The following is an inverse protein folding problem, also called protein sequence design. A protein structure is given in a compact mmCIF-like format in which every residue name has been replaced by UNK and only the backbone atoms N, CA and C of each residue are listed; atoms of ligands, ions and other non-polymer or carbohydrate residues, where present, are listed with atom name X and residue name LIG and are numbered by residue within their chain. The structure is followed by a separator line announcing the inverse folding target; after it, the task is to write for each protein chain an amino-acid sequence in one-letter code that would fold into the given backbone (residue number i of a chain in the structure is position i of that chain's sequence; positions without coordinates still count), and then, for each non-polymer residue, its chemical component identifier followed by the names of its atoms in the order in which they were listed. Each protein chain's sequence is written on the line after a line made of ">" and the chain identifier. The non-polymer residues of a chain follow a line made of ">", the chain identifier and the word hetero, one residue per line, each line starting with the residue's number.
data_IF_972280078641
#
_entry.id   IF_972280078641
#
_cell.length_a   1.000
_cell.length_b   1.000
_cell.length_c   1.000
_cell.angle_alpha   90.00
_cell.angle_beta   90.00
_cell.angle_gamma   90.00
#
_symmetry.space_group_name_H-M   'P 1'
#
loop_
_entity.id
_entity.type
_entity.pdbx_description
1 polymer ?
#
# COMPACT_ATOMS: atom_id res chain seq x y z
N UNK A 1 37.00 19.40 18.71
CA UNK A 1 37.02 19.91 17.19
C UNK A 1 37.87 20.23 16.77
N UNK A 2 38.47 19.54 15.97
CA UNK A 2 39.81 19.37 14.94
C UNK A 2 39.51 20.56 14.22
N UNK A 3 40.32 21.75 13.45
CA UNK A 3 40.02 23.00 12.94
C UNK A 3 39.94 22.49 11.65
N UNK A 4 40.09 21.53 11.21
CA UNK A 4 39.80 20.85 9.62
C UNK A 4 38.41 20.98 9.55
N UNK A 5 37.60 20.18 10.52
CA UNK A 5 36.19 20.40 10.67
C UNK A 5 35.38 21.77 10.49
N UNK A 6 36.25 22.47 10.69
CA UNK A 6 35.60 24.21 10.98
C UNK A 6 35.67 24.69 9.44
N UNK A 7 36.90 24.16 9.23
CA UNK A 7 36.95 25.10 7.56
C UNK A 7 36.26 23.83 6.70
N UNK A 8 35.78 22.81 6.65
CA UNK A 8 35.35 22.30 5.56
C UNK A 8 33.82 22.49 5.83
N UNK A 9 33.19 22.97 7.17
CA UNK A 9 31.74 23.26 7.28
C UNK A 9 31.70 25.06 6.90
N UNK A 10 32.67 25.20 7.26
CA UNK A 10 32.72 27.47 6.57
C UNK A 10 32.79 26.99 5.20
N UNK A 11 33.59 26.66 4.68
CA UNK A 11 33.73 26.39 2.94
C UNK A 11 32.02 25.73 2.15
N UNK A 12 31.66 25.04 2.82
CA UNK A 12 30.18 24.51 2.45
C UNK A 12 28.96 25.81 3.07
N UNK A 13 28.95 26.41 3.90
CA UNK A 13 27.89 27.20 3.96
C UNK A 13 28.13 28.51 2.93
N UNK A 14 29.75 28.45 2.61
CA UNK A 14 29.68 29.93 1.65
C UNK A 14 29.46 28.97 0.37
N UNK A 15 29.80 27.80 0.58
CA UNK A 15 29.41 27.41 -1.43
C UNK A 15 27.73 27.35 -1.24
N UNK A 16 26.88 27.32 -0.11
CA UNK A 16 25.40 27.16 0.04
C UNK A 16 24.82 28.77 -0.19
N UNK A 17 25.57 29.88 0.15
CA UNK A 17 25.69 31.12 0.23
C UNK A 17 25.71 31.32 -1.62
N UNK A 18 26.77 31.14 -2.02
CA UNK A 18 27.00 31.74 -3.25
C UNK A 18 26.26 30.68 -4.38
N UNK A 19 26.27 29.27 -4.57
CA UNK A 19 24.75 29.10 -4.90
C UNK A 19 23.62 29.43 -5.08
N UNK A 20 22.94 29.78 -3.59
CA UNK A 20 21.87 30.71 -3.29
C UNK A 20 21.81 32.08 -3.82
N UNK A 21 22.64 32.79 -4.44
CA UNK A 21 23.13 33.64 -4.66
C UNK A 21 23.07 34.24 -5.99
N UNK A 22 23.38 32.96 -6.74
CA UNK A 22 23.88 33.04 -8.52
C UNK A 22 22.99 33.09 -9.54
N UNK A 23 21.44 32.35 -9.01
CA UNK A 23 20.49 32.59 -10.01
C UNK A 23 19.44 32.84 -9.58
N UNK A 24 19.28 34.13 -8.44
CA UNK A 24 17.82 34.70 -7.61
C UNK A 24 18.19 36.11 -8.37
N UNK A 25 18.86 36.81 -9.47
CA UNK A 25 18.93 37.81 -10.21
C UNK A 25 19.04 37.45 -11.74
N UNK A 26 18.07 36.94 -12.19
CA UNK A 26 17.53 37.04 -13.25
C UNK A 26 15.81 37.83 -13.19
N UNK A 27 16.08 39.23 -14.42
CA UNK A 27 14.86 40.18 -14.39
C UNK A 27 13.98 39.29 -14.98
N UNK A 28 13.31 38.33 -14.41
CA UNK A 28 12.01 37.85 -15.45
C UNK A 28 11.39 38.75 -15.80
N UNK A 29 11.15 39.71 -16.59
CA UNK A 29 10.01 40.93 -17.25
C UNK A 29 8.25 40.12 -17.43
N UNK A 30 8.12 38.63 -17.28
CA UNK A 30 7.05 38.15 -17.59
C UNK A 30 5.71 38.60 -16.35
N UNK A 31 6.30 38.17 -15.10
CA UNK A 31 5.37 39.08 -14.17
C UNK A 31 5.54 40.00 -13.19
N UNK A 32 4.41 40.70 -13.49
CA UNK A 32 4.45 42.11 -12.43
C UNK A 32 4.07 41.99 -10.80
N UNK A 33 5.06 41.88 -10.25
CA UNK A 33 4.52 41.81 -8.48
C UNK A 33 5.11 42.72 -8.01
N UNK A 34 4.82 43.62 -6.87
CA UNK A 34 5.14 44.97 -6.25
C UNK A 34 6.18 43.87 -5.19
N UNK A 35 7.66 44.64 -4.74
CA UNK A 35 8.18 44.28 -4.00
C UNK A 35 7.56 43.81 -2.48
N UNK A 36 5.94 44.81 -2.50
CA UNK A 36 5.59 44.75 -0.74
C UNK A 36 5.21 43.70 -0.88
N UNK A 37 3.88 43.34 -1.79
CA UNK A 37 3.28 42.18 -1.66
C UNK A 37 4.12 40.92 -1.49
N UNK A 38 5.66 40.66 -2.64
CA UNK A 38 6.64 39.61 -2.34
C UNK A 38 7.02 39.43 -1.17
N UNK A 39 6.84 40.75 -0.59
CA UNK A 39 7.68 40.48 1.17
C UNK A 39 6.61 39.83 2.15
N UNK A 40 5.64 40.18 1.70
CA UNK A 40 3.87 39.90 2.29
C UNK A 40 4.10 38.22 2.13
N UNK A 41 4.23 37.59 0.84
CA UNK A 41 4.39 36.47 0.44
C UNK A 41 5.51 35.78 1.34
N UNK A 42 6.94 36.20 1.32
CA UNK A 42 7.53 35.33 2.00
C UNK A 42 7.60 35.73 3.82
N UNK A 43 7.47 36.51 3.94
CA UNK A 43 6.99 36.27 5.29
C UNK A 43 5.38 35.34 5.82
N UNK A 44 5.05 35.08 5.00
CA UNK A 44 3.87 34.29 5.12
C UNK A 44 4.89 32.55 5.12
N UNK A 45 5.46 32.60 4.19
CA UNK A 45 6.52 31.48 4.06
C UNK A 45 7.11 30.99 5.14
N UNK A 46 7.87 32.29 5.50
CA UNK A 46 8.94 31.99 6.96
C UNK A 46 8.03 31.67 8.23
N UNK A 47 7.04 32.28 8.69
CA UNK A 47 6.25 31.89 9.69
C UNK A 47 5.48 30.81 9.58
N UNK A 48 5.15 30.03 8.43
CA UNK A 48 4.45 28.99 8.20
C UNK A 48 2.81 29.11 8.15
N UNK A 49 2.44 30.40 7.65
CA UNK A 49 0.96 31.14 7.64
C UNK A 49 0.46 30.93 6.15
N UNK A 50 0.63 29.12 5.82
CA UNK A 50 0.12 29.26 4.60
C UNK A 50 -0.95 29.63 3.63
N UNK A 51 -2.32 30.12 5.04
CA UNK A 51 -3.72 29.81 4.56
C UNK A 51 -3.91 31.02 3.56
N UNK A 52 -2.95 32.04 3.99
CA UNK A 52 -3.07 34.00 3.57
C UNK A 52 -2.21 33.32 2.12
N UNK A 53 -1.71 32.42 1.62
CA UNK A 53 -1.25 32.41 0.34
C UNK A 53 -2.37 32.28 -0.43
N UNK A 54 -3.65 31.80 -0.09
CA UNK A 54 -4.91 31.82 -1.01
C UNK A 54 -5.38 33.14 -1.01
N UNK A 55 -5.70 33.87 -0.27
CA UNK A 55 -5.60 35.27 -0.50
C UNK A 55 -5.20 36.29 -1.93
N UNK A 56 -3.60 36.07 -1.68
CA UNK A 56 -2.47 36.09 -2.62
C UNK A 56 -2.52 35.41 -4.34
N UNK A 57 -3.23 34.29 -3.99
CA UNK A 57 -3.69 33.78 -5.14
C UNK A 57 -5.05 33.93 -6.11
N UNK A 58 -5.51 34.61 -5.37
CA UNK A 58 -6.87 35.64 -5.79
C UNK A 58 -6.37 36.66 -6.16
N UNK A 59 -5.86 37.90 -5.73
CA UNK A 59 -5.08 38.64 -6.13
C UNK A 59 -3.98 39.03 -7.11
N UNK A 60 -3.43 37.92 -6.94
CA UNK A 60 -2.16 38.05 -8.03
C UNK A 60 -1.97 36.77 -8.88
N UNK A 61 -2.49 35.99 -8.90
CA UNK A 61 -2.89 35.05 -9.72
C UNK A 61 -1.94 34.24 -9.53
N UNK A 62 -2.04 32.52 -9.63
CA UNK A 62 -1.52 31.08 -9.18
C UNK A 62 0.46 31.11 -9.71
N UNK A 63 0.52 31.51 -10.97
CA UNK A 63 1.83 31.51 -11.22
C UNK A 63 2.74 32.80 -10.52
N UNK A 64 2.19 33.67 -10.27
CA UNK A 64 2.70 34.85 -9.57
C UNK A 64 3.39 34.12 -8.18
N UNK A 65 2.36 33.26 -7.32
CA UNK A 65 2.62 33.30 -6.47
C UNK A 65 3.27 31.69 -6.38
N UNK A 66 3.02 31.07 -6.95
CA UNK A 66 4.04 29.68 -7.19
C UNK A 66 5.31 29.97 -7.58
N UNK A 67 5.51 30.86 -8.53
CA UNK A 67 6.93 31.53 -8.30
C UNK A 67 7.65 32.02 -7.19
N UNK A 68 6.77 32.81 -6.71
CA UNK A 68 7.51 33.36 -5.47
C UNK A 68 8.00 32.26 -4.40
N UNK A 69 6.97 31.34 -4.50
CA UNK A 69 6.66 30.46 -3.36
C UNK A 69 8.26 29.27 -3.70
N UNK A 70 8.20 28.96 -4.87
CA UNK A 70 9.33 28.07 -5.61
C UNK A 70 11.10 29.01 -5.76
N UNK A 71 10.93 30.24 -5.96
CA UNK A 71 12.57 31.09 -6.06
C UNK A 71 12.72 31.35 -4.42
N UNK A 72 11.62 31.15 -3.39
CA UNK A 72 12.23 31.18 -1.68
C UNK A 72 11.43 29.80 -0.93
N UNK A 73 12.12 28.57 -1.58
CA UNK A 73 11.69 27.83 -1.05
C UNK A 73 12.59 27.08 0.21
N UNK A 74 13.96 28.30 0.02
CA UNK A 74 14.93 28.05 1.70
C UNK A 74 13.97 28.18 2.81
N UNK A 75 12.88 29.42 2.58
CA UNK A 75 11.70 29.87 3.43
C UNK A 75 10.82 28.85 4.42
N UNK A 76 10.89 27.38 3.75
CA UNK A 76 10.00 26.22 3.98
C UNK A 76 10.17 25.27 4.27
N UNK A 77 10.25 25.44 5.86
CA UNK A 77 10.54 24.03 6.87
C UNK A 77 9.16 22.82 6.56
N UNK A 78 9.53 22.12 5.58
CA UNK A 78 8.34 20.54 5.81
C UNK A 78 8.38 19.93 6.82
N UNK A 79 9.97 20.28 7.54
CA UNK A 79 10.13 18.98 8.70
C UNK A 79 9.17 18.89 9.84
N UNK A 80 9.26 17.60 10.13
CA UNK A 80 8.29 17.23 11.04
C UNK A 80 6.29 17.49 11.32
N UNK A 81 6.07 16.02 10.36
CA UNK A 81 4.78 15.76 10.56
C UNK A 81 3.33 16.38 11.57
N UNK A 82 3.32 17.76 11.31
CA UNK A 82 2.56 18.69 12.09
C UNK A 82 1.67 19.54 10.83
N UNK A 83 2.38 19.39 10.07
CA UNK A 83 1.52 20.83 8.46
C UNK A 83 1.32 20.23 7.60
N UNK A 84 0.34 19.19 7.86
CA UNK A 84 -0.34 18.24 6.50
C UNK A 84 -1.78 19.46 5.74
N UNK A 85 -1.80 20.50 6.22
CA UNK A 85 -2.89 21.77 5.71
C UNK A 85 -1.70 22.71 4.91
N UNK A 86 -0.49 22.91 5.45
CA UNK A 86 0.45 23.86 4.49
C UNK A 86 0.81 23.05 3.56
N UNK A 87 0.83 21.61 3.33
CA UNK A 87 1.42 20.47 2.00
C UNK A 87 -0.03 20.98 1.41
N UNK A 88 -1.07 20.33 1.69
CA UNK A 88 -2.33 20.45 0.96
C UNK A 88 -2.71 22.28 0.16
N UNK A 89 -2.00 23.01 0.94
CA UNK A 89 -2.10 24.71 0.49
C UNK A 89 -1.08 24.53 -1.02
N UNK A 90 -0.29 24.06 -0.52
CA UNK A 90 0.95 23.98 -1.87
C UNK A 90 0.74 23.19 -2.78
N UNK A 91 -0.14 22.34 -2.86
CA UNK A 91 -0.05 20.88 -3.92
C UNK A 91 -1.00 21.67 -4.29
N UNK A 92 -2.54 22.63 -3.55
CA UNK A 92 -3.50 23.20 -4.47
C UNK A 92 -2.67 24.10 -5.43
N UNK A 93 -2.07 25.16 -4.36
CA UNK A 93 -1.32 25.66 -5.59
C UNK A 93 -0.52 25.29 -6.89
N UNK A 94 0.35 24.61 -6.61
CA UNK A 94 0.76 23.97 -7.92
C UNK A 94 0.17 23.11 -8.53
N UNK A 95 -1.05 22.05 -8.48
CA UNK A 95 -1.89 22.13 -9.49
C UNK A 95 -2.51 22.85 -9.87
N UNK A 96 -2.74 24.20 -9.81
CA UNK A 96 -3.69 25.13 -10.52
C UNK A 96 -2.99 25.51 -11.53
N UNK A 97 -1.49 25.53 -11.57
CA UNK A 97 -0.22 25.81 -12.56
C UNK A 97 -0.29 25.21 -14.16
N UNK A 98 -0.47 25.75 -15.20
CA UNK A 98 0.01 24.92 -15.95
C UNK A 98 1.19 24.02 -15.79
N UNK A 99 1.55 22.82 -16.60
CA UNK A 99 2.60 21.88 -16.23
C UNK A 99 3.96 22.34 -16.95
N UNK A 100 4.16 23.10 -18.10
CA UNK A 100 4.94 23.61 -18.57
C UNK A 100 5.54 24.62 -18.05
N UNK A 101 4.62 25.79 -17.40
CA UNK A 101 5.50 26.53 -16.82
C UNK A 101 5.70 26.16 -15.25
N UNK A 102 5.08 25.10 -14.34
CA UNK A 102 5.57 24.54 -13.22
C UNK A 102 6.85 23.94 -13.26
N UNK A 103 6.80 23.40 -14.54
CA UNK A 103 7.91 22.24 -14.81
C UNK A 103 9.65 23.49 -14.94
N UNK A 104 9.28 24.22 -15.74
CA UNK A 104 10.68 24.75 -16.14
C UNK A 104 11.20 25.90 -14.67
N UNK A 105 9.98 26.61 -14.06
CA UNK A 105 10.53 26.97 -12.04
C UNK A 105 10.39 25.34 -11.26
N UNK A 106 10.20 24.91 -11.33
CA UNK A 106 10.55 23.51 -10.60
C UNK A 106 11.66 22.95 -10.67
N UNK A 107 12.11 22.73 -11.86
CA UNK A 107 13.09 21.85 -12.53
C UNK A 107 14.79 22.50 -12.30
N UNK A 108 14.71 23.82 -11.38
CA UNK A 108 15.71 24.61 -11.10
C UNK A 108 15.90 23.95 -9.41
N UNK A 109 14.88 23.35 -8.82
CA UNK A 109 14.85 22.69 -7.76
C UNK A 109 15.48 21.56 -7.88
N UNK A 110 14.69 20.81 -8.75
CA UNK A 110 15.03 19.47 -8.93
C UNK A 110 16.22 18.98 -9.14
N UNK A 111 17.09 19.83 -10.13
CA UNK A 111 18.45 20.13 -10.24
C UNK A 111 19.51 20.46 -10.00
N UNK A 112 19.40 20.39 -8.36
CA UNK A 112 19.86 21.43 -7.32
C UNK A 112 20.40 22.81 -7.84
N UNK A 113 20.10 23.25 -8.69
CA UNK A 113 20.27 24.71 -9.45
C UNK A 113 20.43 26.17 -8.20
N UNK A 114 19.35 25.50 -7.31
CA UNK A 114 18.98 26.36 -6.00
C UNK A 114 19.30 25.56 -4.60
N UNK A 115 19.54 26.24 -3.87
CA UNK A 115 19.21 26.00 -2.55
C UNK A 115 17.96 25.70 -1.86
N UNK A 116 17.50 24.39 -1.77
CA UNK A 116 16.40 23.95 -0.70
C UNK A 116 16.51 23.43 0.35
N UNK A 117 15.53 23.06 0.94
CA UNK A 117 15.76 22.26 2.47
C UNK A 117 15.31 20.52 1.56
N UNK A 118 15.35 19.43 2.25
CA UNK A 118 15.49 18.36 1.52
C UNK A 118 13.92 18.01 1.31
N UNK A 119 13.23 18.43 2.55
CA UNK A 119 12.17 17.96 2.88
C UNK A 119 11.10 18.62 1.77
N UNK A 120 11.44 19.69 1.49
CA UNK A 120 10.56 20.01 0.13
C UNK A 120 11.08 20.03 -0.91
N UNK A 121 12.31 19.96 -1.09
CA UNK A 121 13.07 19.34 -2.50
C UNK A 121 12.25 17.69 -2.93
N UNK A 122 12.22 16.89 -2.23
CA UNK A 122 11.27 15.33 -1.96
C UNK A 122 9.89 16.08 -2.58
N UNK A 123 9.69 17.02 -1.86
CA UNK A 123 7.62 17.28 -2.11
C UNK A 123 7.74 17.70 -3.44
N UNK A 124 8.75 18.84 -4.59
CA UNK A 124 8.88 19.49 -5.64
C UNK A 124 8.86 18.11 -6.46
N UNK A 125 10.06 16.94 -5.77
CA UNK A 125 10.39 16.29 -6.66
C UNK A 125 9.17 15.30 -7.49
N UNK A 126 8.23 14.92 -6.19
CA UNK A 126 7.03 14.08 -6.56
C UNK A 126 5.80 14.94 -7.80
N UNK A 127 5.71 16.15 -7.31
CA UNK A 127 5.14 16.98 -8.42
C UNK A 127 5.45 16.73 -9.69
N UNK A 128 7.04 17.26 -9.86
CA UNK A 128 7.47 17.51 -11.05
C UNK A 128 7.69 16.44 -11.71
N UNK A 129 8.10 15.45 -11.11
CA UNK A 129 7.69 14.10 -11.86
C UNK A 129 5.98 13.97 -12.38
N UNK A 130 5.13 14.50 -11.87
CA UNK A 130 4.26 13.99 -12.10
C UNK A 130 3.50 15.09 -13.83
N UNK A 131 4.40 16.26 -13.67
CA UNK A 131 4.02 16.68 -15.07
C UNK A 131 4.74 17.40 -16.17
N UNK A 132 6.32 16.74 -15.88
CA UNK A 132 6.93 16.55 -17.30
C UNK A 132 5.69 15.83 -18.46
N UNK A 133 6.73 16.41 -19.89
CA UNK A 133 6.28 15.52 -20.58
C UNK A 133 6.89 13.63 -20.56
N UNK A 134 6.02 13.09 -21.29
CA UNK A 134 5.68 11.86 -21.06
C UNK A 134 7.32 10.69 -21.93
N UNK A 135 7.70 12.10 -22.95
CA UNK A 135 9.24 11.53 -23.50
C UNK A 135 10.31 11.87 -22.68
N UNK A 136 10.08 12.47 -21.83
CA UNK A 136 11.03 12.79 -20.72
C UNK A 136 10.96 11.14 -19.79
N UNK A 137 9.79 11.15 -18.90
CA UNK A 137 9.28 10.11 -18.08
C UNK A 137 9.78 8.74 -18.72
N UNK A 138 9.74 7.86 -19.91
CA UNK A 138 11.06 7.12 -20.97
C UNK A 138 12.24 6.85 -20.33
N UNK A 139 12.73 7.86 -20.58
CA UNK A 139 14.26 8.03 -20.38
C UNK A 139 14.62 8.43 -18.93
N UNK A 140 13.58 8.58 -17.93
CA UNK A 140 14.04 8.79 -16.28
C UNK A 140 13.95 7.25 -15.92
N UNK A 141 12.54 6.50 -16.10
CA UNK A 141 12.37 5.17 -15.58
C UNK A 141 13.55 4.24 -15.90
N UNK A 142 13.87 3.86 -17.34
CA UNK A 142 14.92 3.35 -17.64
C UNK A 142 16.31 4.05 -17.14
N UNK A 143 16.74 4.80 -16.57
CA UNK A 143 17.92 5.59 -16.17
C UNK A 143 18.02 5.17 -14.53
N UNK A 144 18.52 3.93 -14.03
CA UNK A 144 19.01 4.02 -13.11
C UNK A 144 19.46 5.10 -11.98
N UNK A 145 20.27 5.97 -12.86
CA UNK A 145 20.95 7.45 -11.76
C UNK A 145 19.89 7.96 -11.43
N UNK A 146 18.64 8.06 -11.85
CA UNK A 146 17.47 8.37 -10.95
C UNK A 146 17.15 7.68 -9.80
N UNK A 147 16.28 8.54 -8.63
CA UNK A 147 15.66 8.08 -7.21
C UNK A 147 14.48 6.93 -8.27
N UNK A 148 14.58 5.97 -7.54
CA UNK A 148 13.85 5.05 -7.49
C UNK A 148 12.24 5.32 -7.69
N UNK A 149 11.86 6.30 -6.42
CA UNK A 149 10.78 6.45 -6.36
C UNK A 149 10.05 7.84 -7.91
N UNK A 150 11.09 8.96 -8.57
CA UNK A 150 11.09 9.20 -9.61
C UNK A 150 10.48 8.32 -10.59
N UNK A 151 11.68 7.15 -10.82
CA UNK A 151 11.34 5.97 -11.81
C UNK A 151 10.23 5.55 -11.87
N UNK A 152 9.65 5.55 -10.43
CA UNK A 152 8.24 4.45 -10.59
C UNK A 152 7.24 5.47 -10.89
N UNK A 153 7.17 6.57 -10.35
CA UNK A 153 6.13 7.47 -11.00
C UNK A 153 6.62 7.79 -12.59
N UNK A 154 7.44 7.63 -13.20
CA UNK A 154 7.60 7.81 -14.55
C UNK A 154 7.13 6.68 -15.55
N UNK A 155 7.49 5.28 -14.92
CA UNK A 155 6.89 4.59 -15.45
C UNK A 155 5.35 4.61 -15.41
N UNK A 156 4.27 4.79 -13.99
CA UNK A 156 3.24 5.01 -14.17
C UNK A 156 2.78 5.60 -15.13
N UNK A 157 3.24 7.10 -15.59
CA UNK A 157 2.71 7.70 -16.12
C UNK A 157 2.82 7.13 -17.91
N UNK A 158 4.22 6.66 -17.97
CA UNK A 158 4.57 6.46 -19.17
C UNK A 158 3.50 5.42 -19.82
N UNK A 159 3.14 4.64 -19.20
CA UNK A 159 2.31 3.24 -19.02
C UNK A 159 0.47 3.41 -19.15
N UNK A 160 0.86 4.80 -18.76
CA UNK A 160 -0.89 5.42 -18.84
C UNK A 160 -1.02 5.73 -20.18
N UNK A 161 -0.10 6.63 -20.14
CA UNK A 161 -0.52 7.16 -21.99
C UNK A 161 -0.26 5.82 -23.17
N UNK A 162 0.68 4.85 -22.74
CA UNK A 162 0.74 4.20 -23.49
C UNK A 162 -0.18 2.97 -23.84
N UNK A 163 -1.03 3.21 -23.03
CA UNK A 163 -2.11 2.41 -22.74
C UNK A 163 -3.88 3.32 -23.70
N UNK A 164 -3.35 4.60 -23.81
CA UNK A 164 -4.18 5.14 -24.85
C UNK A 164 -4.07 4.76 -26.04
N UNK A 165 -3.29 4.65 -26.47
CA UNK A 165 -2.22 4.00 -28.46
C UNK A 165 -2.12 2.99 -28.97
N UNK A 166 -2.54 1.66 -27.79
CA UNK A 166 -2.05 0.71 -27.75
C UNK A 166 -3.24 -0.77 -27.15
N UNK A 167 -3.72 -1.92 -27.49
CA UNK A 167 -4.53 -2.63 -27.16
C UNK A 167 -3.83 -3.52 -25.30
N UNK A 168 -4.80 -3.83 -24.79
CA UNK A 168 -4.77 -4.79 -23.27
C UNK A 168 -3.11 -5.53 -23.69
N UNK A 169 -3.47 -6.39 -24.32
CA UNK A 169 -2.07 -7.15 -24.48
C UNK A 169 -0.95 -6.74 -25.01
N UNK A 170 -0.81 -5.73 -25.21
CA UNK A 170 0.39 -4.81 -25.61
C UNK A 170 0.82 -4.48 -24.58
N UNK A 171 -0.25 -3.31 -23.34
CA UNK A 171 0.19 -3.22 -22.25
C UNK A 171 0.64 -4.22 -21.27
N UNK A 172 0.29 -5.18 -21.40
CA UNK A 172 0.52 -6.27 -20.48
C UNK A 172 2.14 -6.59 -20.81
N UNK A 173 2.16 -7.00 -22.30
CA UNK A 173 3.84 -7.47 -22.56
C UNK A 173 4.63 -6.43 -22.00
N UNK A 174 4.24 -4.88 -22.63
CA UNK A 174 5.16 -4.02 -22.03
C UNK A 174 5.14 -3.99 -20.44
N UNK A 175 4.61 -4.03 -19.70
CA UNK A 175 4.73 -4.15 -18.05
C UNK A 175 5.32 -4.80 -17.47
N UNK A 176 5.82 -6.57 -18.54
CA UNK A 176 6.11 -7.62 -18.11
C UNK A 176 7.08 -7.13 -18.34
N UNK A 177 7.79 -6.98 -19.61
CA UNK A 177 9.46 -6.28 -19.99
C UNK A 177 10.06 -5.50 -19.37
N UNK A 178 9.01 -4.42 -19.03
CA UNK A 178 9.52 -3.58 -17.66
C UNK A 178 10.22 -4.17 -16.61
N UNK A 179 9.37 -5.16 -16.26
CA UNK A 179 9.72 -5.33 -14.47
C UNK A 179 10.66 -6.45 -15.09
N UNK A 180 10.64 -7.23 -15.79
CA UNK A 180 11.81 -7.95 -15.88
C UNK A 180 13.27 -7.31 -16.36
N UNK A 181 13.16 -6.46 -16.95
CA UNK A 181 14.28 -5.40 -16.75
C UNK A 181 14.94 -4.91 -15.78
N UNK A 182 13.70 -4.17 -14.78
CA UNK A 182 13.58 -2.89 -13.85
C UNK A 182 12.91 -3.81 -12.67
N UNK A 183 13.11 -4.69 -12.33
CA UNK A 183 12.82 -5.63 -10.49
C UNK A 183 12.42 -4.76 -9.10
N UNK A 184 13.09 -3.25 -9.34
CA UNK A 184 13.10 -2.73 -8.18
C UNK A 184 11.50 -1.78 -8.61
N UNK A 185 11.66 -1.56 -10.33
CA UNK A 185 10.24 -0.95 -9.81
C UNK A 185 9.05 -1.34 -9.62
N UNK A 186 8.71 -2.71 -10.21
CA UNK A 186 8.00 -4.05 -9.74
C UNK A 186 7.66 -3.98 -8.52
N UNK A 187 8.55 -3.84 -7.52
CA UNK A 187 8.42 -4.14 -6.24
C UNK A 187 7.90 -3.23 -5.47
N UNK A 188 7.78 -2.08 -6.45
CA UNK A 188 7.25 -0.67 -5.45
C UNK A 188 6.23 0.01 -6.85
N UNK A 189 5.93 -0.49 -7.40
CA UNK A 189 4.49 0.39 -8.25
C UNK A 189 3.26 -0.04 -7.40
N UNK A 190 2.42 0.70 -7.63
CA UNK A 190 1.38 0.98 -6.76
C UNK A 190 1.07 -0.78 -7.74
N UNK A 191 0.02 -1.75 -6.44
CA UNK A 191 -0.17 -3.32 -6.98
C UNK A 191 -1.67 -2.57 -8.21
N UNK A 192 -2.77 -1.83 -7.60
CA UNK A 192 -3.97 -0.75 -8.89
C UNK A 192 -3.45 -0.66 -9.73
N UNK A 193 -2.03 -0.56 -9.91
CA UNK A 193 -1.60 -0.13 -11.68
C UNK A 193 -2.59 -0.58 -12.96
N UNK A 194 -2.83 -1.96 -12.91
CA UNK A 194 -3.69 -2.86 -14.37
C UNK A 194 -4.90 -2.38 -13.73
N UNK A 195 -5.39 -2.30 -12.33
CA UNK A 195 -6.64 -1.99 -12.19
C UNK A 195 -7.20 -0.36 -12.36
N UNK A 196 -6.16 0.40 -12.32
CA UNK A 196 -6.53 1.80 -12.70
C UNK A 196 -6.49 1.97 -14.48
N UNK A 197 -5.70 0.95 -15.37
CA UNK A 197 -5.81 0.64 -16.98
C UNK A 197 -6.97 0.01 -17.22
N UNK A 198 -7.47 -0.37 -16.68
CA UNK A 198 -8.41 -1.67 -17.09
C UNK A 198 -9.47 -1.27 -17.61
N UNK A 199 -10.25 0.26 -17.48
CA UNK A 199 -10.96 0.93 -18.12
C UNK A 199 -10.66 1.51 -19.65
N UNK A 200 -9.82 1.56 -19.22
CA UNK A 200 -9.13 2.04 -21.19
C UNK A 200 -8.59 1.00 -21.97
N UNK A 201 -8.80 -0.65 -21.54
CA UNK A 201 -8.61 -1.56 -22.28
C UNK A 201 -10.02 -2.26 -22.42
N UNK A 202 -10.25 -2.61 -24.13
CA UNK A 202 -10.73 -2.88 -24.85
C UNK A 202 -11.00 -4.43 -25.16
N UNK A 203 -9.80 -4.73 -24.85
CA UNK A 203 -9.45 -6.65 -25.31
C UNK A 203 -9.47 -6.98 -23.65
N UNK A 204 -10.43 -6.91 -23.23
CA UNK A 204 -10.38 -7.33 -21.60
C UNK A 204 -10.37 -9.45 -21.60
N UNK A 205 -10.69 -9.68 -22.58
CA UNK A 205 -10.74 -11.30 -22.94
C UNK A 205 -9.12 -11.85 -23.15
N UNK A 206 -8.34 -11.14 -24.11
CA UNK A 206 -7.44 -11.31 -24.41
C UNK A 206 -6.27 -10.62 -23.17
N UNK A 207 -6.75 -9.43 -22.45
CA UNK A 207 -5.53 -9.24 -21.00
C UNK A 207 -5.90 -10.52 -19.89
N UNK A 208 -7.03 -10.87 -19.41
CA UNK A 208 -7.28 -11.71 -18.54
C UNK A 208 -6.67 -13.26 -19.06
N UNK A 209 -6.71 -14.00 -20.16
CA UNK A 209 -6.42 -14.74 -21.13
C UNK A 209 -4.66 -15.51 -20.69
N UNK A 210 -3.72 -13.89 -21.14
CA UNK A 210 -2.70 -13.86 -21.14
C UNK A 210 -1.60 -13.73 -19.58
N UNK A 211 -2.74 -12.55 -18.82
CA UNK A 211 -2.47 -12.78 -17.48
C UNK A 211 -2.32 -14.33 -16.96
N UNK A 212 -3.10 -15.33 -16.74
CA UNK A 212 -3.50 -16.22 -16.86
C UNK A 212 -2.52 -17.24 -16.93
N UNK A 213 -2.10 -17.46 -18.68
CA UNK A 213 -1.26 -18.49 -19.37
C UNK A 213 0.12 -18.10 -18.45
N UNK A 214 0.47 -16.72 -18.49
CA UNK A 214 1.97 -15.82 -18.28
C UNK A 214 2.48 -15.39 -16.97
N UNK A 215 1.42 -14.81 -16.47
CA UNK A 215 1.94 -14.22 -15.43
C UNK A 215 1.28 -14.95 -13.71
N UNK A 216 0.75 -16.00 -13.63
CA UNK A 216 -0.19 -16.25 -12.48
C UNK A 216 0.88 -17.98 -12.76
N UNK A 217 2.27 -17.65 -12.32
CA UNK A 217 2.92 -18.33 -11.78
C UNK A 217 4.14 -18.42 -10.68
N UNK A 218 3.56 -18.77 -9.86
CA UNK A 218 4.21 -18.33 -8.25
C UNK A 218 4.90 -17.11 -7.59
N UNK A 219 4.59 -16.92 -6.44
CA UNK A 219 4.92 -15.56 -5.97
C UNK A 219 4.12 -14.11 -6.70
N UNK A 220 2.84 -14.17 -6.10
CA UNK A 220 2.05 -13.00 -6.58
C UNK A 220 3.03 -11.60 -6.71
N UNK A 221 3.03 -11.34 -7.61
CA UNK A 221 3.12 -10.31 -8.44
C UNK A 221 1.12 -9.26 -7.77
N UNK A 222 1.11 -8.71 -7.40
CA UNK A 222 0.14 -8.54 -6.66
C UNK A 222 -0.84 -7.25 -7.76
N UNK A 223 0.05 -6.76 -8.43
CA UNK A 223 0.00 -6.13 -9.83
C UNK A 223 -1.06 -7.00 -10.83
N UNK A 224 -0.25 -7.89 -11.20
CA UNK A 224 -1.14 -9.02 -11.87
C UNK A 224 -2.41 -9.76 -11.49
N UNK A 225 -2.46 -10.16 -10.22
CA UNK A 225 -3.59 -10.61 -9.54
C UNK A 225 -4.94 -9.60 -9.40
N UNK A 226 -4.11 -8.46 -8.71
CA UNK A 226 -5.12 -7.33 -9.14
C UNK A 226 -6.10 -6.88 -9.91
N UNK A 227 -5.13 -6.79 -11.35
CA UNK A 227 -5.03 -6.68 -12.82
C UNK A 227 -6.60 -7.72 -12.82
N UNK A 228 -6.05 -8.89 -12.70
CA UNK A 228 -7.06 -10.28 -13.19
C UNK A 228 -8.60 -9.61 -12.22
N UNK A 229 -8.55 -9.64 -11.09
CA UNK A 229 -9.77 -9.53 -10.50
C UNK A 229 -10.53 -8.12 -10.88
N UNK A 230 -10.04 -6.94 -11.25
CA UNK A 230 -10.29 -5.94 -12.09
C UNK A 230 -10.99 -5.91 -13.42
N UNK A 231 -11.10 -7.03 -13.94
CA UNK A 231 -11.52 -7.76 -15.04
C UNK A 231 -13.08 -8.30 -14.43
N UNK A 232 -13.88 -8.36 -13.41
CA UNK A 232 -14.64 -8.55 -13.58
C UNK A 232 -15.07 -10.02 -14.06
N UNK A 233 -15.87 -10.52 -14.53
CA UNK A 233 -16.82 -11.63 -14.88
C UNK A 233 -15.80 -12.25 -16.08
N UNK A 234 -15.05 -11.29 -16.58
CA UNK A 234 -14.35 -11.65 -18.03
C UNK A 234 -12.72 -12.68 -17.26
N UNK A 235 -12.47 -11.63 -16.06
CA UNK A 235 -11.07 -12.59 -15.70
C UNK A 235 -11.85 -14.12 -14.74
N UNK A 236 -12.93 -13.73 -14.38
CA UNK A 236 -13.45 -14.63 -13.35
C UNK A 236 -13.09 -16.14 -14.74
N UNK A 237 -14.40 -15.90 -15.76
CA UNK A 237 -14.56 -16.71 -17.15
C UNK A 237 -13.28 -18.02 -17.52
N UNK A 238 -12.41 -16.77 -17.75
CA UNK A 238 -11.28 -16.88 -17.98
C UNK A 238 -10.55 -17.80 -17.19
N UNK A 239 -10.17 -17.73 -15.98
CA UNK A 239 -9.90 -18.48 -15.06
C UNK A 239 -10.73 -19.65 -14.64
N UNK A 240 -11.62 -20.15 -15.29
CA UNK A 240 -12.63 -21.31 -15.56
C UNK A 240 -12.43 -21.94 -16.81
N UNK A 241 -11.91 -21.33 -17.80
CA UNK A 241 -11.37 -22.07 -18.96
C UNK A 241 -10.41 -22.63 -18.59
N UNK A 242 -9.69 -21.89 -17.78
CA UNK A 242 -7.84 -22.26 -17.71
C UNK A 242 -7.95 -23.67 -17.00
N UNK A 243 -8.81 -23.18 -15.75
CA UNK A 243 -8.55 -24.66 -14.92
C UNK A 243 -9.17 -26.02 -15.94
N UNK A 244 -10.64 -26.11 -16.68
CA UNK A 244 -11.60 -26.59 -17.45
C UNK A 244 -10.42 -27.76 -18.18
N UNK A 245 -9.12 -26.65 -19.40
CA UNK A 245 -8.29 -27.16 -20.25
C UNK A 245 -6.99 -27.90 -19.58
N UNK A 246 -6.89 -27.17 -18.17
CA UNK A 246 -5.62 -27.68 -17.67
C UNK A 246 -6.09 -28.96 -16.69
N UNK A 247 -7.10 -29.27 -15.84
CA UNK A 247 -7.50 -30.27 -15.14
C UNK A 247 -6.42 -30.99 -14.64
N UNK A 248 -5.56 -29.82 -13.65
CA UNK A 248 -4.03 -30.65 -12.91
C UNK A 248 -4.18 -29.74 -11.66
N UNK A 249 -4.63 -30.80 -10.83
CA UNK A 249 -4.48 -29.89 -9.09
C UNK A 249 -3.37 -29.84 -8.75
N UNK A 250 -2.42 -30.45 -9.11
CA UNK A 250 -1.11 -30.39 -8.64
C UNK A 250 -0.06 -28.97 -9.02
N UNK A 251 -1.08 -28.57 -10.34
CA UNK A 251 -0.58 -27.30 -11.02
C UNK A 251 -0.46 -26.14 -10.14
N UNK A 252 0.35 -25.07 -9.76
CA UNK A 252 0.57 -24.25 -9.10
C UNK A 252 -0.55 -23.07 -9.40
N UNK A 253 -0.66 -22.81 -10.69
CA UNK A 253 -1.49 -21.74 -11.69
C UNK A 253 -2.84 -22.10 -10.93
N UNK A 254 -3.22 -23.47 -11.57
CA UNK A 254 -4.50 -23.61 -10.81
C UNK A 254 -4.84 -23.80 -9.85
N UNK A 255 -3.81 -24.35 -8.67
CA UNK A 255 -4.11 -24.26 -7.27
C UNK A 255 -4.31 -22.96 -6.96
N UNK A 256 -3.49 -21.93 -7.32
CA UNK A 256 -3.73 -20.30 -7.25
C UNK A 256 -4.85 -19.97 -7.50
N UNK A 257 -5.43 -20.13 -8.94
CA UNK A 257 -6.66 -19.81 -9.03
C UNK A 257 -7.96 -20.26 -8.33
N UNK A 258 -7.75 -21.18 -7.51
CA UNK A 258 -8.69 -21.67 -7.02
C UNK A 258 -9.03 -21.16 -5.37
N UNK A 259 -7.75 -21.43 -5.19
CA UNK A 259 -7.38 -20.98 -3.57
C UNK A 259 -7.40 -19.56 -3.03
N UNK A 260 -7.39 -19.04 -4.30
CA UNK A 260 -6.78 -17.07 -3.84
C UNK A 260 -7.75 -16.15 -4.53
N UNK A 261 -8.06 -17.10 -6.22
CA UNK A 261 -8.54 -15.63 -6.90
C UNK A 261 -10.30 -15.71 -6.82
N UNK A 262 -10.35 -17.17 -7.17
CA UNK A 262 -11.63 -17.17 -7.13
C UNK A 262 -12.52 -17.03 -6.03
N UNK A 263 -12.13 -17.13 -4.54
CA UNK A 263 -12.56 -16.28 -3.66
C UNK A 263 -12.88 -14.98 -3.40
N UNK A 264 -12.26 -14.40 -4.01
CA UNK A 264 -11.84 -12.37 -4.62
C UNK A 264 -12.88 -12.21 -5.51
N UNK A 265 -13.19 -13.26 -6.43
CA UNK A 265 -14.11 -12.73 -7.67
C UNK A 265 -15.40 -12.81 -6.84
N UNK A 266 -15.87 -13.88 -5.78
CA UNK A 266 -16.72 -13.51 -5.46
C UNK A 266 -17.58 -12.30 -4.61
N UNK A 267 -16.33 -12.16 -4.13
CA UNK A 267 -16.63 -10.92 -2.71
C UNK A 267 -16.51 -9.51 -3.60
N UNK A 268 -15.93 -9.54 -5.15
CA UNK A 268 -16.48 -7.88 -5.91
C UNK A 268 -17.21 -8.13 -6.95
N UNK A 269 -18.18 -9.37 -6.81
CA UNK A 269 -19.45 -9.55 -8.00
C UNK A 269 -20.50 -9.28 -7.43
N UNK A 270 -21.47 -8.53 -8.61
CA UNK A 270 -23.11 -8.10 -8.17
C UNK A 270 -24.08 -9.15 -8.85
N UNK A 271 -23.03 -10.29 -9.08
CA UNK A 271 -24.39 -11.52 -9.19
C UNK A 271 -23.11 -12.52 -9.11
N UNK A 272 -24.05 -13.47 -7.99
CA UNK A 272 -23.17 -14.79 -7.41
C UNK A 272 -23.86 -15.94 -8.02
N UNK A 273 -24.91 -16.02 -8.61
CA UNK A 273 -25.73 -17.31 -8.98
C UNK A 273 -24.95 -17.74 -10.61
N UNK A 274 -24.32 -16.63 -11.48
CA UNK A 274 -23.66 -17.36 -12.38
C UNK A 274 -22.49 -18.31 -11.95
N UNK A 275 -21.49 -17.48 -10.96
CA UNK A 275 -20.12 -18.01 -9.93
C UNK A 275 -20.48 -19.23 -9.81
N UNK A 276 -21.82 -19.11 -9.14
CA UNK A 276 -21.89 -20.57 -8.40
C UNK A 276 -21.67 -21.45 -9.01
N UNK A 277 -22.75 -21.86 -10.60
CA UNK A 277 -22.89 -22.19 -11.50
C UNK A 277 -21.29 -22.75 -12.02
N UNK A 278 -20.76 -21.48 -12.49
CA UNK A 278 -19.17 -22.23 -13.06
C UNK A 278 -18.46 -23.04 -12.21
N UNK A 279 -18.67 -23.00 -11.11
CA UNK A 279 -17.94 -23.49 -9.64
C UNK A 279 -18.72 -24.79 -9.78
N UNK A 280 -19.42 -25.07 -9.44
CA UNK A 280 -20.56 -26.26 -9.70
C UNK A 280 -20.29 -27.38 -10.83
N UNK A 281 -20.19 -26.43 -11.97
CA UNK A 281 -19.80 -27.44 -13.32
C UNK A 281 -18.31 -27.79 -13.32
N UNK A 282 -17.30 -26.66 -12.61
CA UNK A 282 -15.86 -27.24 -12.71
C UNK A 282 -15.66 -28.26 -11.93
N UNK A 283 -16.78 -28.74 -10.19
CA UNK A 283 -16.52 -29.75 -9.45
C UNK A 283 -16.83 -31.19 -10.39
N UNK A 284 -18.29 -30.81 -10.68
CA UNK A 284 -18.93 -31.91 -11.73
C UNK A 284 -17.32 -32.52 -12.85
N UNK A 285 -17.00 -31.88 -12.97
CA UNK A 285 -15.94 -32.16 -14.54
C UNK A 285 -15.00 -32.56 -14.16
N UNK A 286 -14.47 -32.19 -13.12
CA UNK A 286 -13.00 -32.33 -12.84
C UNK A 286 -12.88 -32.80 -11.14
N UNK A 287 -12.70 -34.05 -11.18
CA UNK A 287 -12.42 -34.57 -9.65
C UNK A 287 -11.09 -35.06 -8.97
N UNK A 288 -10.24 -33.52 -9.89
CA UNK A 288 -8.65 -33.63 -9.87
C UNK A 288 -8.93 -32.20 -8.61
N UNK A 289 -9.66 -31.55 -8.69
CA UNK A 289 -9.96 -30.23 -8.28
C UNK A 289 -10.72 -30.41 -6.72
N UNK A 290 -11.53 -31.33 -6.67
CA UNK A 290 -12.34 -31.37 -5.53
C UNK A 290 -11.80 -30.58 -3.97
N UNK A 291 -10.95 -31.58 -3.80
CA UNK A 291 -9.92 -30.76 -2.75
C UNK A 291 -9.44 -29.37 -2.43
N UNK A 292 -9.37 -28.75 -3.48
CA UNK A 292 -9.15 -27.73 -3.98
C UNK A 292 -10.43 -26.38 -3.77
N UNK A 293 -11.42 -27.04 -4.12
CA UNK A 293 -12.85 -26.51 -4.32
C UNK A 293 -13.18 -26.40 -2.91
N UNK A 294 -13.37 -27.54 -2.39
CA UNK A 294 -13.58 -27.46 -0.85
C UNK A 294 -13.30 -27.12 0.02
N UNK A 295 -12.12 -26.72 -0.70
CA UNK A 295 -10.62 -25.66 0.84
C UNK A 295 -11.15 -24.39 0.66
N UNK A 296 -10.89 -24.30 -0.86
CA UNK A 296 -11.50 -22.74 -1.39
C UNK A 296 -12.72 -22.07 -0.06
N UNK A 297 -14.05 -22.94 0.03
CA UNK A 297 -15.12 -22.53 0.60
C UNK A 297 -14.76 -22.52 2.35
N UNK A 298 -13.35 -22.67 3.27
CA UNK A 298 -12.76 -22.75 4.17
C UNK A 298 -13.22 -20.93 5.06
N UNK A 299 -13.35 -20.77 5.90
CA UNK A 299 -13.35 -19.44 6.84
C UNK A 299 -12.38 -18.79 6.73
N UNK A 300 -12.10 -17.78 6.52
CA UNK A 300 -11.16 -16.53 6.38
C UNK A 300 -10.41 -17.05 4.85
N UNK A 301 -10.67 -18.00 3.90
CA UNK A 301 -10.28 -17.96 2.50
C UNK A 301 -11.51 -17.28 1.61
N UNK A 302 -12.77 -17.81 1.98
CA UNK A 302 -14.04 -17.35 1.23
C UNK A 302 -14.77 -16.37 2.14
N UNK A 303 -15.42 -15.36 1.21
CA UNK A 303 -15.90 -14.81 1.86
C UNK A 303 -17.55 -14.40 2.47
N UNK A 304 -18.25 -15.54 2.39
CA UNK A 304 -19.29 -15.57 2.81
C UNK A 304 -20.09 -16.72 3.13
N UNK A 305 -20.32 -16.91 4.67
CA UNK A 305 -20.98 -18.42 5.09
C UNK A 305 -22.39 -19.35 4.33
N UNK A 306 -23.04 -18.30 3.51
CA UNK A 306 -24.34 -18.88 3.43
C UNK A 306 -24.03 -19.32 1.64
N UNK A 307 -23.04 -17.98 0.97
CA UNK A 307 -22.89 -18.74 -0.26
C UNK A 307 -21.70 -20.22 -0.53
N UNK A 308 -20.93 -20.22 0.57
CA UNK A 308 -19.95 -21.24 0.72
C UNK A 308 -20.89 -22.73 1.64
N UNK A 309 -21.74 -22.84 2.58
CA UNK A 309 -22.59 -23.84 2.87
C UNK A 309 -24.00 -24.61 1.75
N UNK A 310 -24.31 -23.31 1.04
CA UNK A 310 -25.10 -23.86 -0.64
C UNK A 310 -24.01 -24.48 -1.08
N UNK A 311 -23.05 -23.77 -2.01
CA UNK A 311 -21.76 -24.74 -2.56
C UNK A 311 -21.59 -25.94 -2.53
N UNK A 312 -21.18 -26.01 -0.83
CA UNK A 312 -20.97 -27.24 -0.48
C UNK A 312 -22.73 -28.45 -0.18
N UNK A 313 -23.16 -27.36 -0.29
CA UNK A 313 -24.58 -28.79 -0.05
C UNK A 313 -25.02 -29.35 -1.91
N UNK A 314 -24.19 -28.28 -2.79
CA UNK A 314 -24.55 -28.60 -4.41
C UNK A 314 -23.31 -29.54 -4.78
N UNK A 315 -22.78 -29.48 -4.01
CA UNK A 315 -21.34 -30.55 -4.13
C UNK A 315 -21.10 -32.20 -3.40
N UNK A 316 -22.12 -31.93 -2.12
CA UNK A 316 -22.02 -33.02 -1.47
C UNK A 316 -23.49 -34.16 -1.90
N UNK A 317 -24.33 -33.05 -3.04
CA UNK A 317 -25.98 -34.09 -3.82
C UNK A 317 -25.23 -34.41 -5.09
N UNK A 318 -23.74 -34.30 -5.23
CA UNK A 318 -23.22 -34.58 -6.93
C UNK A 318 -22.73 -35.60 -6.30
N UNK A 319 -21.61 -35.98 -5.41
CA UNK A 319 -20.66 -37.29 -5.31
C UNK A 319 -20.38 -37.21 -3.72
N UNK A 320 -20.06 -38.31 -2.84
CA UNK A 320 -19.64 -38.21 -1.79
C UNK A 320 -18.19 -37.43 -2.02
N UNK A 321 -17.35 -36.90 -0.71
CA UNK A 321 -16.71 -36.19 -0.22
C UNK A 321 -15.36 -36.88 -0.05
N UNK A 322 -14.40 -36.74 -1.10
CA UNK A 322 -13.10 -37.31 -0.28
C UNK A 322 -12.67 -37.57 0.89
N UNK A 323 -12.37 -38.07 1.45
CA UNK A 323 -12.54 -38.16 2.79
C UNK A 323 -11.18 -37.16 3.64
N UNK A 324 -10.23 -36.65 2.86
CA UNK A 324 -8.75 -36.29 2.91
C UNK A 324 -9.54 -34.80 3.66
N UNK A 325 -10.90 -34.45 2.79
CA UNK A 325 -11.33 -32.82 3.30
C UNK A 325 -12.82 -32.79 4.31
N UNK A 326 -12.77 -34.14 5.10
CA UNK A 326 -13.25 -33.94 6.08
C UNK A 326 -13.09 -32.79 7.41
N UNK A 327 -12.06 -32.57 7.53
CA UNK A 327 -11.89 -31.08 8.01
C UNK A 327 -12.25 -29.74 7.42
N UNK A 328 -12.05 -29.70 6.09
CA UNK A 328 -12.80 -28.63 5.95
C UNK A 328 -13.90 -28.42 5.83
N UNK A 329 -14.49 -29.56 5.70
CA UNK A 329 -16.23 -29.74 5.85
C UNK A 329 -16.68 -29.59 7.19
N UNK A 330 -16.37 -29.80 8.30
CA UNK A 330 -16.70 -29.43 9.53
C UNK A 330 -16.34 -28.01 9.67
N UNK A 331 -15.34 -27.49 9.44
CA UNK A 331 -14.66 -26.31 9.32
C UNK A 331 -15.79 -24.97 8.57
N UNK A 332 -16.26 -25.70 7.63
CA UNK A 332 -17.55 -24.59 6.71
C UNK A 332 -18.92 -24.49 7.79
N UNK A 333 -19.27 -25.74 8.10
CA UNK A 333 -20.33 -26.46 8.50
C UNK A 333 -20.87 -25.76 10.15
N UNK A 334 -19.36 -25.56 11.14
CA UNK A 334 -19.33 -25.17 12.15
C UNK A 334 -19.26 -23.42 12.05
N UNK A 335 -18.99 -23.09 10.80
CA UNK A 335 -18.45 -21.65 10.47
C UNK A 335 -19.67 -20.70 11.34
N UNK A 336 -19.49 -19.93 12.25
CA UNK A 336 -20.23 -18.72 13.08
C UNK A 336 -20.45 -17.43 11.99
N UNK A 337 -21.46 -17.06 11.82
CA UNK A 337 -21.22 -15.47 11.34
C UNK A 337 -20.17 -14.47 12.05
N UNK A 338 -20.35 -14.80 13.68
CA UNK A 338 -19.53 -13.82 14.57
C UNK A 338 -18.24 -14.03 14.50
N UNK A 339 -17.52 -14.87 13.05
CA UNK A 339 -16.43 -15.24 12.80
C UNK A 339 -15.59 -14.19 11.39
N UNK A 340 -17.15 -12.98 10.80
CA UNK A 340 -16.66 -12.16 10.15
C UNK A 340 -16.39 -10.93 10.51
N UNK A 341 -17.63 -10.41 11.56
CA UNK A 341 -17.03 -8.96 12.26
C UNK A 341 -15.96 -9.01 13.06
N UNK A 342 -15.43 -8.32 13.37
CA UNK A 342 -14.55 -8.56 14.84
C UNK A 342 -15.83 -8.04 15.68
N UNK A 343 -15.08 -7.80 16.70
CA UNK A 343 -15.32 -7.02 18.34
C UNK A 343 -16.27 -5.71 17.91
N UNK A 344 -17.65 -5.46 17.55
CA UNK A 344 -18.44 -4.41 18.22
C UNK A 344 -18.64 -3.52 19.36
N UNK A 345 -18.04 -4.22 20.74
CA UNK A 345 -17.94 -3.79 22.20
C UNK A 345 -17.23 -4.44 22.70
N UNK A 346 -16.79 -3.39 23.89
CA UNK A 346 -15.97 -4.16 24.81
C UNK A 346 -16.47 -5.09 25.53
N UNK A 347 -17.72 -5.20 25.77
CA UNK A 347 -18.08 -6.34 26.48
C UNK A 347 -18.13 -7.29 26.04
N UNK A 348 -18.13 -7.11 24.49
CA UNK A 348 -18.03 -8.89 23.68
C UNK A 348 -16.71 -9.11 23.64
N UNK A 349 -15.83 -8.38 23.84
CA UNK A 349 -14.22 -8.61 23.78
C UNK A 349 -14.03 -9.51 25.36
N UNK A 350 -14.44 -8.50 26.26
CA UNK A 350 -14.42 -9.32 28.19
C UNK A 350 -15.00 -10.40 28.21
N UNK A 351 -16.13 -10.74 27.24
CA UNK A 351 -17.04 -12.04 27.48
C UNK A 351 -16.48 -13.21 27.03
N UNK A 352 -15.72 -13.10 25.48
CA UNK A 352 -15.07 -13.79 24.78
C UNK A 352 -13.69 -13.67 24.81
N UNK A 353 -12.75 -13.03 25.00
CA UNK A 353 -11.34 -12.91 25.28
C UNK A 353 -11.31 -13.70 26.85
N UNK A 354 -11.77 -13.27 28.17
CA UNK A 354 -11.92 -13.77 29.12
C UNK A 354 -12.65 -15.13 29.90
N UNK A 355 -12.91 -15.61 28.22
CA UNK A 355 -13.47 -17.15 28.63
C UNK A 355 -11.96 -18.42 29.53
N UNK A 356 -12.09 -18.78 30.40
CA UNK A 356 -11.27 -19.80 30.86
C UNK A 356 -11.10 -21.11 30.11
N UNK A 357 -12.13 -21.48 29.07
CA UNK A 357 -11.74 -22.59 28.29
C UNK A 357 -10.27 -22.23 27.12
N UNK A 358 -10.18 -20.90 26.80
CA UNK A 358 -9.10 -20.66 25.66
C UNK A 358 -7.70 -20.84 25.74
N UNK A 359 -6.99 -21.77 25.68
CA UNK A 359 -5.25 -21.90 25.53
C UNK A 359 -5.00 -21.20 24.51
N UNK A 360 -4.34 -20.00 25.72
CA UNK A 360 -3.43 -19.06 25.16
C UNK A 360 -2.02 -19.62 24.70
N UNK A 361 -1.74 -20.59 25.02
CA UNK A 361 -0.56 -21.25 24.94
C UNK A 361 -0.31 -22.33 23.66
N UNK A 362 -1.62 -22.26 22.88
CA UNK A 362 -1.60 -22.68 21.41
C UNK A 362 -1.64 -21.24 20.19
N UNK A 363 -0.73 -21.47 19.64
CA UNK A 363 -0.45 -20.38 18.43
C UNK A 363 -1.58 -20.15 17.09
N UNK A 364 -2.69 -21.28 17.47
CA UNK A 364 -3.80 -21.23 16.22
C UNK A 364 -4.66 -20.31 16.82
N UNK A 365 -5.39 -20.88 18.36
CA UNK A 365 -5.74 -19.73 19.17
C UNK A 365 -5.53 -18.03 19.44
N UNK A 366 -4.00 -17.56 19.21
CA UNK A 366 -3.71 -16.75 19.10
C UNK A 366 -3.96 -15.62 18.01
N UNK A 367 -3.84 -16.98 17.18
CA UNK A 367 -3.80 -16.02 15.65
C UNK A 367 -5.16 -15.82 14.85
N UNK A 368 -6.33 -16.92 15.67
CA UNK A 368 -8.03 -16.35 15.80
C UNK A 368 -8.25 -15.05 16.47
N UNK A 369 -8.06 -14.95 17.72
CA UNK A 369 -7.96 -13.74 18.46
C UNK A 369 -7.06 -12.45 17.88
N UNK A 370 -5.94 -12.56 17.42
CA UNK A 370 -5.37 -11.40 16.75
C UNK A 370 -6.27 -11.14 15.24
N UNK A 371 -6.89 -12.06 14.53
CA UNK A 371 -7.41 -11.74 12.89
C UNK A 371 -9.12 -10.96 13.65
N UNK A 372 -9.45 -11.69 14.87
CA UNK A 372 -10.72 -10.92 15.18
C UNK A 372 -10.86 -9.36 15.77
N UNK A 373 -9.57 -9.23 16.41
CA UNK A 373 -8.98 -8.04 17.00
C UNK A 373 -8.23 -7.20 16.13
N UNK A 374 -8.07 -7.27 14.83
CA UNK A 374 -7.29 -7.05 13.38
C UNK A 374 -8.81 -6.25 12.83
N UNK A 375 -10.06 -6.98 12.90
CA UNK A 375 -11.63 -6.71 12.57
C UNK A 375 -12.42 -5.50 13.05
N UNK A 376 -11.88 -6.00 14.59
CA UNK A 376 -12.55 -4.91 15.34
C UNK A 376 -11.67 -3.10 14.83
N UNK A 377 -13.09 -2.27 14.83
CA UNK A 377 -12.72 -0.64 15.33
C UNK A 377 -11.47 -0.64 16.43
N UNK A 378 -10.33 -0.06 15.93
CA UNK A 378 -9.11 0.34 17.00
C UNK A 378 -9.62 1.16 18.08
N UNK A 379 -10.49 1.67 18.03
CA UNK A 379 -10.98 2.36 18.94
C UNK A 379 -11.33 2.24 20.31
N UNK A 380 -12.22 0.62 19.81
CA UNK A 380 -12.60 -0.33 20.80
C UNK A 380 -11.35 -0.84 21.25
N UNK A 381 -10.66 -1.41 20.57
CA UNK A 381 -9.55 -2.12 20.79
C UNK A 381 -8.80 -1.68 21.86
N UNK A 382 -8.25 -0.39 21.64
CA UNK A 382 -7.45 0.68 22.38
C UNK A 382 -8.57 0.86 23.89
N UNK A 383 -9.41 1.18 24.06
CA UNK A 383 -10.21 1.41 24.87
C UNK A 383 -10.38 -0.05 25.96
N UNK A 384 -10.42 -1.27 24.99
CA UNK A 384 -10.11 -2.33 25.84
C UNK A 384 -9.30 -3.15 26.43
N UNK A 385 -7.92 -2.11 25.76
CA UNK A 385 -6.51 -2.20 25.93
C UNK A 385 -6.42 -1.36 27.53
N UNK A 386 -7.16 -0.35 27.23
CA UNK A 386 -7.03 0.66 28.76
C UNK A 386 -7.77 0.26 30.04
N UNK A 387 -8.73 -0.20 29.93
CA UNK A 387 -9.89 -1.01 30.48
C UNK A 387 -9.54 -2.63 30.90
N UNK A 388 -8.71 -3.06 30.30
CA UNK A 388 -8.16 -3.97 30.64
C UNK A 388 -7.09 -4.55 32.01
N UNK A 389 -7.31 -5.47 32.70
CA UNK A 389 -6.35 -5.91 34.03
C UNK A 389 -5.36 -6.30 33.29
N UNK A 390 -3.72 -5.42 33.37
CA UNK A 390 -2.65 -5.41 33.05
C UNK A 390 -1.50 -6.69 34.01
N UNK A 391 -2.22 -6.92 34.73
CA UNK A 391 -1.87 -8.77 35.43
C UNK A 391 -2.45 -9.83 34.87
N UNK A 392 -3.75 -9.82 34.23
CA UNK A 392 -4.29 -11.18 32.94
C UNK A 392 -3.12 -11.27 32.22
N UNK A 393 -2.31 -12.26 32.59
CA UNK A 393 -1.74 -12.98 31.66
C UNK A 393 -2.13 -13.21 30.26
N UNK A 394 -3.26 -13.82 30.11
CA UNK A 394 -4.10 -14.53 29.52
C UNK A 394 -4.08 -13.44 27.98
N UNK A 395 -4.94 -11.83 28.49
CA UNK A 395 -5.36 -11.28 28.08
C UNK A 395 -4.27 -10.51 27.38
N UNK A 396 -2.67 -10.54 28.12
CA UNK A 396 -1.64 -9.61 28.06
C UNK A 396 -1.12 -10.59 26.70
N UNK A 397 -0.90 -11.90 27.01
CA UNK A 397 -0.71 -12.28 25.53
C UNK A 397 -1.53 -12.50 24.27
N UNK A 398 -2.69 -12.35 24.72
CA UNK A 398 -3.57 -12.27 23.02
C UNK A 398 -3.55 -10.94 23.05
N UNK A 399 -2.92 -9.65 23.33
CA UNK A 399 -2.82 -8.31 22.87
C UNK A 399 -1.29 -8.10 22.28
N UNK A 400 -0.85 -8.98 23.02
CA UNK A 400 0.78 -8.58 22.83
C UNK A 400 0.98 -9.13 21.83
N UNK A 401 -0.05 -10.50 20.98
CA UNK A 401 0.57 -11.17 19.72
C UNK A 401 -0.47 -10.16 18.44
N UNK A 402 -1.16 -9.78 18.88
CA UNK A 402 -2.04 -8.52 18.05
C UNK A 402 -1.31 -7.59 18.05
N UNK A 403 -0.52 -6.82 18.67
CA UNK A 403 0.35 -5.91 18.49
C UNK A 403 1.42 -6.01 17.67
N UNK A 404 2.02 -7.13 18.17
CA UNK A 404 3.34 -7.47 17.26
C UNK A 404 3.12 -8.16 16.16
N UNK A 405 1.51 -8.57 15.24
CA UNK A 405 1.19 -8.65 14.17
C UNK A 405 1.05 -7.59 13.76
N UNK A 406 0.53 -6.65 14.20
CA UNK A 406 0.34 -4.91 13.77
C UNK A 406 1.33 -4.74 12.61
N UNK A 407 2.48 -4.48 13.65
CA UNK A 407 4.35 -4.55 13.36
C UNK A 407 4.60 -5.51 11.97
N UNK A 408 3.52 -6.42 11.68
CA UNK A 408 4.48 -6.89 10.07
C UNK A 408 3.77 -6.07 8.75
N UNK A 409 2.60 -4.92 9.34
CA UNK A 409 2.68 -4.26 8.12
C UNK A 409 2.41 -3.12 8.95
N UNK A 410 1.93 -1.47 8.12
CA UNK A 410 1.85 -0.13 8.35
C UNK A 410 1.07 -0.48 9.10
N UNK A 411 1.61 -0.20 10.76
CA UNK A 411 0.00 -0.28 11.89
C UNK A 411 -0.65 0.69 11.76
N UNK A 412 -2.25 1.32 12.61
CA UNK A 412 -2.46 1.95 12.60
C UNK A 412 -1.84 2.81 13.17
N UNK A 413 -2.50 4.17 12.67
CA UNK A 413 -1.93 5.14 13.50
C UNK A 413 -2.25 5.71 14.85
N UNK A 414 -3.61 5.27 15.44
CA UNK A 414 -3.57 5.13 16.97
C UNK A 414 -2.37 4.16 17.73
N UNK A 415 -1.83 3.15 16.96
CA UNK A 415 -1.15 2.54 18.21
C UNK A 415 0.34 3.41 18.47
N UNK A 416 0.52 4.06 17.68
CA UNK A 416 1.54 5.13 18.30
C UNK A 416 1.51 6.02 19.27
N UNK A 417 0.39 6.15 19.88
CA UNK A 417 -0.64 6.71 20.86
C UNK A 417 -0.37 5.86 22.27
N UNK A 418 -0.28 4.54 21.85
CA UNK A 418 -0.21 3.34 23.35
C UNK A 418 0.97 3.73 23.64
N UNK A 419 0.88 3.77 25.09
CA UNK A 419 1.92 3.60 25.89
C UNK A 419 2.51 1.90 26.63
N UNK A 420 3.03 1.19 26.38
CA UNK A 420 3.25 0.03 26.63
C UNK A 420 3.74 0.05 27.74
N UNK A 421 3.49 -1.05 28.62
CA UNK A 421 4.00 -1.15 30.12
C UNK A 421 5.31 -2.06 29.98
N UNK A 422 6.01 -2.19 30.45
CA UNK A 422 7.28 -3.25 30.08
C UNK A 422 7.19 -5.22 29.95
N UNK A 423 5.92 -4.92 30.88
CA UNK A 423 5.81 -6.74 30.47
C UNK A 423 4.84 -7.17 29.30
N UNK A 424 4.31 -5.61 28.19
CA UNK A 424 3.54 -5.82 27.07
C UNK A 424 4.63 -5.71 25.94
N UNK A 425 6.25 -5.32 25.96
CA UNK A 425 7.19 -4.59 25.81
C UNK A 425 7.76 -5.97 25.62
N UNK A 426 8.21 -6.84 26.34
CA UNK A 426 8.38 -7.85 26.32
C UNK A 426 7.89 -9.28 25.34
N UNK A 427 6.52 -9.09 25.38
CA UNK A 427 5.95 -9.85 25.62
C UNK A 427 5.45 -9.81 23.12
N UNK A 428 5.64 -8.57 23.14
CA UNK A 428 5.28 -8.03 22.11
C UNK A 428 7.04 -8.70 21.09
N UNK A 429 7.73 -8.19 21.78
CA UNK A 429 9.21 -8.75 21.46
C UNK A 429 9.21 -9.85 21.17
N UNK A 430 8.68 -10.92 22.35
CA UNK A 430 8.88 -12.72 22.21
C UNK A 430 8.26 -12.84 21.15
N UNK A 431 6.87 -12.21 20.42
CA UNK A 431 6.43 -12.57 19.29
C UNK A 431 6.92 -12.43 18.32
N UNK A 432 7.76 -10.85 17.75
CA UNK A 432 8.20 -10.52 16.83
C UNK A 432 9.60 -11.46 16.63
N UNK A 433 10.24 -12.17 17.29
CA UNK A 433 11.32 -13.06 17.46
C UNK A 433 10.16 -14.55 16.85
N UNK A 434 9.70 -14.73 17.39
CA UNK A 434 9.30 -15.94 17.41
C UNK A 434 8.43 -16.32 15.95
N UNK A 435 7.74 -15.07 15.36
CA UNK A 435 7.32 -15.30 14.08
C UNK A 435 8.34 -14.58 12.88
N UNK A 436 9.36 -14.05 13.58
CA UNK A 436 10.37 -13.64 12.64
C UNK A 436 9.86 -12.54 11.57
N UNK A 437 9.27 -11.17 12.37
CA UNK A 437 8.76 -10.04 11.99
C UNK A 437 9.93 -9.32 11.53
N UNK A 438 10.36 -8.99 10.48
CA UNK A 438 11.47 -8.28 9.77
C UNK A 438 10.93 -7.38 8.87
N UNK A 439 10.23 -5.48 9.64
CA UNK A 439 10.07 -4.81 8.77
C UNK A 439 10.46 -3.49 9.47
N UNK A 440 10.21 -2.44 8.19
CA UNK A 440 10.80 -1.15 9.60
C UNK A 440 10.04 -0.77 10.14
N UNK A 441 8.74 -1.34 10.20
CA UNK A 441 7.49 -1.10 11.53
C UNK A 441 8.23 -2.33 12.85
N UNK A 442 8.30 -2.91 12.83
CA UNK A 442 8.58 -4.03 13.88
C UNK A 442 10.30 -3.32 14.27
N UNK A 443 11.04 -2.72 13.28
CA UNK A 443 12.37 -2.19 13.69
C UNK A 443 12.34 -0.73 14.43
N UNK A 444 11.46 0.06 13.61
CA UNK A 444 10.88 1.25 14.53
C UNK A 444 10.50 0.98 15.98
N UNK A 445 9.49 -0.16 16.44
CA UNK A 445 8.88 -0.34 17.62
C UNK A 445 10.35 -0.79 18.86
N UNK A 446 11.25 -1.57 17.80
CA UNK A 446 12.16 -1.89 18.73
C UNK A 446 13.36 -0.87 18.89
N UNK A 447 13.47 -0.31 18.42
CA UNK A 447 14.25 1.42 18.69
C UNK A 447 13.84 2.09 19.68
N UNK A 448 12.04 2.26 19.32
CA UNK A 448 11.45 3.29 20.66
C UNK A 448 12.28 2.63 21.89
N UNK A 449 11.72 1.46 22.26
CA UNK A 449 11.78 0.58 23.04
C UNK A 449 13.36 0.07 23.74
N UNK A 450 14.31 0.69 22.73
CA UNK A 450 15.57 -0.12 23.15
C UNK A 450 16.28 -1.24 23.03
N UNK A 451 15.29 -1.51 22.25
CA UNK A 451 15.73 -3.35 22.12
C UNK A 451 16.74 -3.78 21.50
N UNK A 452 17.82 -3.34 21.26
CA UNK A 452 19.15 -3.00 20.30
C UNK A 452 19.52 -4.54 19.79
N UNK A 453 20.28 -5.10 21.03
CA UNK A 453 20.07 -6.83 20.85
C UNK A 453 19.23 -7.51 20.16
N UNK A 454 18.16 -7.13 19.69
CA UNK A 454 17.28 -7.51 18.54
C UNK A 454 17.00 -7.52 17.70
N UNK A 455 16.96 -6.01 17.20
CA UNK A 455 17.45 -5.70 16.18
C UNK A 455 18.58 -6.19 15.48
N UNK A 456 20.37 -6.11 15.80
CA UNK A 456 21.19 -6.86 15.34
C UNK A 456 21.11 -8.18 15.29
N UNK A 457 20.14 -9.20 16.20
CA UNK A 457 19.74 -10.25 15.65
C UNK A 457 18.49 -10.73 15.08
N UNK A 458 17.65 -10.04 14.49
CA UNK A 458 16.81 -9.84 13.42
C UNK A 458 17.20 -9.50 12.09
N UNK A 459 17.59 -7.96 12.52
CA UNK A 459 18.35 -7.26 10.65
C UNK A 459 19.36 -7.39 10.52
N UNK A 460 20.31 -7.86 11.49
CA UNK A 460 21.82 -7.24 10.73
C UNK A 460 22.57 -8.95 10.38
N UNK A 461 22.14 -9.25 9.81
CA UNK A 461 22.83 -11.01 9.25
C UNK A 461 22.95 -10.63 7.69
#
# INVERSE_FOLDING_TARGET
>A
MNQNELGDNVNDAVLRIEKALDLRFEADTTLYITKEDTDKIKHCLANNNYQNLSAFTSKLGQNVVAKVVLKNSWLISLDVNKDYNSKKILEKIFSEVSDDFFVEIAGIIVSDKVFTLISFKEFIEKLYYKKIPIEHCEKIFNNSNFKLNSRVICFQRYIGEYAQSNSGAYICREISSVFKNHPDIERNVNYQLLSNLTPQIDDKQDVAKWIVEEQIKKKTHDVWSHGLLSLGNVGFEEAIRYLSNKNDSRNETCRYLIEKSCPKFFAKSEGIEPLMGAILDLYKGFRSYHYNLIKMLTPGSFFDKDIANKLLNQFESHTEFPKATEKFISEIRSWSKDDQDGYDTIEKMKTELGKPSHDVNNEKTLEYFSRQLKKSDMKIVNAFYEECDQDDLKLTAILSCFFANSFKSNPHHELSKIDFPANYIDKICDFIIIKRIKTKYSKLFLEKHNKIALITTLFER
#
